data_IF_986347772263
#
_entry.id   IF_986347772263
#
_cell.length_a   1.000
_cell.length_b   1.000
_cell.length_c   1.000
_cell.angle_alpha   90.00
_cell.angle_beta   90.00
_cell.angle_gamma   90.00
#
_symmetry.space_group_name_H-M   'P 1'
#
loop_
_entity.id
_entity.type
_entity.pdbx_description
1 polymer ?
#
# COMPACT_ATOMS: atom_id res chain seq x y z
N UNK A 1 54.18 -17.49 9.07
CA UNK A 1 55.39 -16.71 8.67
C UNK A 1 54.97 -15.92 7.23
N UNK A 2 55.48 -14.08 7.52
CA UNK A 2 55.46 -13.20 6.43
C UNK A 2 54.40 -13.09 5.15
N UNK A 3 53.39 -12.39 5.12
CA UNK A 3 53.03 -11.35 5.02
C UNK A 3 53.36 -10.79 3.25
N UNK A 4 52.50 -9.99 2.37
CA UNK A 4 52.57 -8.58 2.45
C UNK A 4 51.48 -8.82 1.07
N UNK A 5 50.94 -6.98 0.90
CA UNK A 5 50.32 -6.53 0.01
C UNK A 5 48.24 -6.66 0.37
N UNK A 6 47.94 -5.35 0.59
CA UNK A 6 48.05 -3.88 0.62
C UNK A 6 47.24 -3.71 1.97
N UNK A 7 47.60 -2.13 2.56
CA UNK A 7 47.39 -1.62 3.39
C UNK A 7 46.25 -0.55 3.56
N UNK A 8 45.85 0.21 4.36
CA UNK A 8 43.74 0.91 4.05
C UNK A 8 44.12 2.19 4.65
N UNK A 9 42.86 2.98 4.13
CA UNK A 9 42.64 4.29 5.04
C UNK A 9 42.26 4.05 6.28
N UNK A 10 42.88 4.75 7.35
CA UNK A 10 41.92 5.25 8.66
C UNK A 10 42.90 6.13 9.53
N UNK A 11 43.11 7.05 9.87
CA UNK A 11 43.49 7.92 10.75
C UNK A 11 44.54 9.04 10.59
N UNK A 12 44.54 10.24 11.40
CA UNK A 12 43.67 11.16 12.01
C UNK A 12 44.26 12.65 11.76
N UNK A 13 43.39 13.40 11.52
CA UNK A 13 43.71 14.99 12.35
C UNK A 13 45.26 15.73 11.65
N UNK A 14 45.18 16.91 11.16
CA UNK A 14 45.64 17.97 11.38
C UNK A 14 45.41 19.03 11.02
N UNK A 15 44.38 20.60 11.58
CA UNK A 15 44.56 21.72 10.57
C UNK A 15 45.12 22.17 9.91
N UNK A 16 45.69 22.87 8.95
CA UNK A 16 46.43 24.68 8.40
C UNK A 16 45.69 24.89 7.47
N UNK A 17 44.98 26.06 7.47
CA UNK A 17 44.39 26.66 6.34
C UNK A 17 45.33 27.56 6.28
N UNK A 18 45.96 27.63 4.48
CA UNK A 18 46.64 28.68 3.75
C UNK A 18 45.16 29.50 3.38
N UNK A 19 45.62 31.06 3.45
CA UNK A 19 44.65 32.00 3.04
C UNK A 19 45.31 32.87 1.88
N UNK A 20 44.15 32.68 0.71
CA UNK A 20 44.48 33.32 -0.65
C UNK A 20 43.82 34.61 -0.40
N UNK A 21 44.40 35.81 -0.91
CA UNK A 21 44.33 36.95 -0.65
C UNK A 21 43.70 37.39 -2.33
N UNK A 22 42.60 38.00 -2.68
CA UNK A 22 42.00 39.15 -3.26
C UNK A 22 41.82 40.07 -2.91
N UNK A 23 42.36 41.20 -3.23
CA UNK A 23 41.69 42.72 -3.47
C UNK A 23 41.28 43.39 -4.32
N UNK A 24 39.86 43.90 -3.68
CA UNK A 24 38.93 44.48 -4.28
C UNK A 24 39.13 45.98 -4.19
N UNK A 25 38.95 46.78 -5.09
CA UNK A 25 38.56 47.91 -4.91
C UNK A 25 37.50 48.49 -4.52
N UNK A 26 36.88 49.39 -3.38
CA UNK A 26 35.81 49.63 -2.65
C UNK A 26 35.54 51.59 -3.42
N UNK A 27 34.72 51.88 -3.45
CA UNK A 27 34.13 53.26 -4.25
C UNK A 27 33.71 53.96 -2.78
N UNK A 28 33.83 54.68 -2.89
CA UNK A 28 33.29 55.50 -1.24
C UNK A 28 31.64 55.51 -1.09
N UNK A 29 30.97 54.73 -0.23
CA UNK A 29 29.58 55.10 -0.03
C UNK A 29 29.39 56.59 1.24
N UNK A 30 27.99 57.11 0.48
CA UNK A 30 28.06 58.21 1.20
C UNK A 30 27.56 57.65 2.91
N UNK A 31 27.47 58.68 3.76
CA UNK A 31 26.82 58.18 5.08
C UNK A 31 25.60 58.05 5.25
N UNK A 32 24.83 57.06 5.51
CA UNK A 32 23.62 56.57 6.47
C UNK A 32 23.19 57.15 7.47
N UNK A 33 22.34 57.26 7.50
CA UNK A 33 21.53 57.98 8.88
C UNK A 33 21.04 56.52 9.91
N UNK A 34 21.39 56.82 11.26
CA UNK A 34 21.39 55.84 12.03
C UNK A 34 19.85 55.57 12.24
N UNK A 35 20.03 54.16 11.92
CA UNK A 35 18.81 53.22 12.01
C UNK A 35 18.37 52.82 13.68
N UNK A 36 17.12 52.95 13.91
CA UNK A 36 16.90 52.60 15.40
C UNK A 36 17.15 51.26 15.63
N UNK A 37 17.50 51.11 16.83
CA UNK A 37 17.94 49.63 17.41
C UNK A 37 16.73 49.27 17.30
N UNK A 38 16.13 47.81 15.98
CA UNK A 38 14.61 46.92 16.19
C UNK A 38 15.32 46.22 16.95
N UNK A 39 14.25 45.95 18.17
CA UNK A 39 14.43 45.28 19.10
C UNK A 39 14.31 43.63 18.92
N UNK A 40 15.17 42.84 19.50
CA UNK A 40 14.95 41.66 18.99
C UNK A 40 13.58 40.88 19.41
N UNK A 41 12.91 40.76 18.15
CA UNK A 41 11.60 40.35 18.23
C UNK A 41 12.10 38.57 18.95
N UNK A 42 12.53 38.21 20.36
CA UNK A 42 12.51 37.06 21.04
C UNK A 42 11.19 36.56 21.01
N UNK A 43 10.23 36.47 20.54
CA UNK A 43 9.05 35.65 20.80
C UNK A 43 9.09 34.14 20.52
N UNK A 44 10.10 33.12 21.14
CA UNK A 44 9.75 31.93 21.12
C UNK A 44 8.55 31.54 21.30
N UNK A 45 7.39 31.31 20.63
CA UNK A 45 6.04 31.20 20.79
C UNK A 45 5.93 30.06 22.09
N UNK A 46 5.57 30.28 23.29
CA UNK A 46 5.45 29.19 24.46
C UNK A 46 4.29 28.24 23.48
N UNK A 47 4.53 27.12 23.94
CA UNK A 47 3.78 25.93 23.53
C UNK A 47 2.71 25.71 24.35
N UNK A 48 1.81 26.83 24.72
CA UNK A 48 0.32 26.21 25.31
C UNK A 48 -0.45 25.31 25.26
N UNK A 49 -0.02 23.91 25.75
CA UNK A 49 -0.50 22.95 25.13
C UNK A 49 -2.16 22.59 25.59
N UNK A 50 -2.27 23.43 26.79
CA UNK A 50 -3.55 23.24 26.91
C UNK A 50 -4.83 24.05 27.33
N UNK A 51 -4.32 25.36 26.16
CA UNK A 51 -5.15 26.59 25.71
C UNK A 51 -5.21 26.25 24.16
N UNK A 52 -5.47 25.66 23.04
CA UNK A 52 -5.51 25.80 21.56
C UNK A 52 -6.57 26.56 21.23
N UNK A 53 -6.03 27.56 20.66
CA UNK A 53 -7.21 28.81 19.99
C UNK A 53 -8.35 28.33 19.07
N UNK A 54 -8.85 28.28 19.47
CA UNK A 54 -10.58 27.55 18.58
C UNK A 54 -10.38 28.73 17.22
N UNK A 55 -10.37 27.54 16.32
CA UNK A 55 -10.31 28.28 14.73
C UNK A 55 -11.92 28.19 14.43
N UNK A 56 -12.76 29.35 14.42
CA UNK A 56 -14.12 29.31 13.48
C UNK A 56 -15.04 29.63 14.84
N UNK A 57 -16.53 30.31 13.97
CA UNK A 57 -17.63 30.43 14.37
C UNK A 57 -18.22 28.89 14.56
N UNK A 58 -19.15 29.07 15.56
CA UNK A 58 -20.34 27.85 14.97
C UNK A 58 -21.18 28.02 13.51
N UNK A 59 -20.87 27.59 12.56
CA UNK A 59 -22.30 27.91 11.22
C UNK A 59 -23.68 28.29 12.04
N UNK A 60 -24.13 28.98 11.76
CA UNK A 60 -25.58 28.86 12.17
C UNK A 60 -26.24 28.13 10.87
N UNK A 61 -26.78 26.87 11.74
CA UNK A 61 -27.31 25.65 10.99
C UNK A 61 -28.82 26.39 10.59
N UNK A 62 -29.54 27.13 11.05
CA UNK A 62 -30.76 27.65 10.88
C UNK A 62 -30.82 28.58 9.52
N UNK A 63 -29.54 29.02 9.30
CA UNK A 63 -29.57 30.34 8.11
C UNK A 63 -30.20 29.24 6.66
N UNK A 64 -31.22 29.68 6.25
CA UNK A 64 -31.18 28.85 4.18
C UNK A 64 -29.86 28.49 3.59
N UNK A 65 -28.69 29.25 3.75
CA UNK A 65 -27.51 29.22 2.75
C UNK A 65 -26.98 27.96 3.99
N UNK A 66 -26.88 27.46 4.51
CA UNK A 66 -26.13 26.10 4.94
C UNK A 66 -27.24 25.39 5.35
N UNK A 67 -28.60 25.20 5.40
CA UNK A 67 -29.76 24.02 4.99
C UNK A 67 -29.46 23.77 4.00
N UNK A 68 -29.30 24.89 2.44
CA UNK A 68 -29.49 24.19 1.13
C UNK A 68 -27.92 23.75 0.36
N UNK A 69 -26.59 23.99 1.37
CA UNK A 69 -25.24 23.63 1.02
C UNK A 69 -25.34 21.86 1.81
N UNK A 70 -25.81 21.87 3.18
CA UNK A 70 -26.27 20.39 3.60
C UNK A 70 -26.98 19.86 3.22
N UNK A 71 -27.97 19.75 2.42
CA UNK A 71 -29.14 19.01 1.84
C UNK A 71 -28.52 18.96 0.03
N UNK A 72 -27.61 19.52 -0.05
CA UNK A 72 -26.75 19.11 -1.43
C UNK A 72 -25.87 17.85 -1.11
N UNK A 73 -25.18 18.31 -0.35
CA UNK A 73 -23.90 17.43 0.45
C UNK A 73 -24.18 16.23 1.15
N UNK A 74 -25.20 15.85 1.65
CA UNK A 74 -25.76 14.77 2.09
C UNK A 74 -26.92 14.01 0.89
N UNK A 75 -27.01 14.48 -0.33
CA UNK A 75 -26.87 13.86 -1.51
C UNK A 75 -26.53 13.21 -2.01
N UNK A 76 -25.26 13.98 -2.52
CA UNK A 76 -23.94 13.11 -2.89
C UNK A 76 -23.38 12.26 -1.76
N UNK A 77 -23.22 12.27 -0.56
CA UNK A 77 -22.70 11.35 0.74
C UNK A 77 -23.63 10.32 0.00
N UNK A 78 -25.29 10.45 -0.17
CA UNK A 78 -26.10 9.55 -0.36
C UNK A 78 -25.36 8.60 -1.61
N UNK A 79 -25.67 9.55 -2.88
CA UNK A 79 -24.87 8.76 -3.86
C UNK A 79 -23.66 7.88 -4.19
N UNK A 80 -22.50 8.29 -3.15
CA UNK A 80 -21.69 7.65 -3.15
C UNK A 80 -21.79 6.07 -2.05
N UNK A 81 -22.27 6.52 -1.45
CA UNK A 81 -22.68 4.89 -0.50
C UNK A 81 -23.48 4.01 -0.87
N UNK A 82 -24.27 4.31 -1.91
CA UNK A 82 -25.00 3.75 -2.60
C UNK A 82 -24.37 2.99 -3.48
N UNK A 83 -23.26 3.78 -4.53
CA UNK A 83 -22.44 3.39 -5.37
C UNK A 83 -21.26 2.57 -5.19
N UNK A 84 -21.17 2.93 -3.71
CA UNK A 84 -20.22 1.70 -3.40
C UNK A 84 -20.79 -0.12 -3.07
N UNK A 85 -21.65 0.34 -2.62
CA UNK A 85 -22.45 -0.97 -2.51
C UNK A 85 -22.58 -2.49 -3.64
N UNK A 86 -22.65 -1.54 -5.35
CA UNK A 86 -22.11 -2.39 -5.57
C UNK A 86 -21.28 -2.89 -5.89
N UNK A 87 -20.15 -2.03 -5.83
CA UNK A 87 -18.10 -2.59 -5.62
C UNK A 87 -18.16 -3.76 -4.16
N UNK A 88 -19.11 -3.69 -3.53
CA UNK A 88 -19.31 -4.77 -2.61
C UNK A 88 -19.59 -6.10 -2.55
N UNK A 89 -20.26 -5.80 -3.83
CA UNK A 89 -20.64 -7.03 -4.26
C UNK A 89 -20.35 -7.71 -4.76
N UNK A 90 -18.65 -7.46 -5.37
CA UNK A 90 -17.60 -8.06 -6.41
C UNK A 90 -18.44 -8.42 -7.24
N UNK A 91 -18.15 -9.63 -8.31
CA UNK A 91 -18.51 -10.27 -9.59
C UNK A 91 -20.35 -10.43 -9.72
N UNK A 92 -21.39 -9.80 -8.49
CA UNK A 92 -22.22 -10.06 -8.07
C UNK A 92 -22.29 -11.65 -7.69
N UNK A 93 -24.10 -11.75 -7.11
CA UNK A 93 -24.78 -12.71 -6.14
C UNK A 93 -24.56 -14.22 -7.09
N UNK A 94 -24.19 -14.50 -8.36
CA UNK A 94 -24.19 -15.90 -8.89
C UNK A 94 -22.51 -16.08 -8.97
N UNK A 95 -21.90 -15.30 -9.03
CA UNK A 95 -20.03 -15.60 -8.79
C UNK A 95 -19.77 -15.72 -7.36
N UNK A 96 -21.05 -14.88 -6.39
CA UNK A 96 -20.48 -15.02 -5.17
C UNK A 96 -20.62 -16.55 -4.76
N UNK A 97 -22.10 -16.72 -4.80
CA UNK A 97 -22.57 -18.13 -4.72
C UNK A 97 -21.86 -19.24 -5.02
N UNK A 98 -21.23 -19.27 -6.20
CA UNK A 98 -20.51 -20.32 -7.11
C UNK A 98 -18.90 -20.59 -5.90
N UNK A 99 -18.54 -18.85 -5.76
CA UNK A 99 -17.24 -19.12 -5.03
C UNK A 99 -17.43 -19.43 -3.47
N UNK A 100 -18.11 -19.62 -2.76
CA UNK A 100 -18.54 -20.09 -1.65
C UNK A 100 -19.14 -21.69 -1.35
N UNK A 101 -19.75 -22.25 -2.95
CA UNK A 101 -20.15 -23.38 -2.76
C UNK A 101 -19.11 -24.63 -2.79
N UNK A 102 -17.93 -23.50 -3.41
CA UNK A 102 -16.50 -24.27 -3.26
C UNK A 102 -15.82 -24.48 -1.49
N UNK A 103 -16.25 -23.38 -1.05
CA UNK A 103 -15.82 -23.77 0.73
C UNK A 103 -14.84 -22.46 0.79
N UNK A 104 -14.81 -21.56 -0.12
CA UNK A 104 -14.46 -20.69 -0.37
C UNK A 104 -14.99 -19.26 0.58
N UNK A 105 -14.20 -18.56 1.54
CA UNK A 105 -14.34 -17.25 2.14
C UNK A 105 -14.28 -16.37 1.08
N UNK A 106 -15.38 -15.25 0.80
CA UNK A 106 -15.45 -13.96 -0.19
C UNK A 106 -13.95 -12.84 0.48
N UNK A 107 -13.24 -12.24 -0.12
CA UNK A 107 -12.42 -11.71 -0.02
C UNK A 107 -12.47 -10.85 0.89
N UNK A 108 -13.35 -9.91 1.30
CA UNK A 108 -13.93 -8.74 2.46
C UNK A 108 -13.79 -9.62 3.65
N UNK A 109 -14.61 -10.93 3.26
CA UNK A 109 -14.62 -11.75 4.27
C UNK A 109 -13.27 -12.72 5.27
N UNK A 110 -12.26 -12.74 4.32
CA UNK A 110 -11.08 -13.04 4.75
C UNK A 110 -9.99 -11.49 5.43
N UNK A 111 -10.24 -9.92 5.08
CA UNK A 111 -9.83 -9.49 5.44
C UNK A 111 -10.31 -9.06 6.80
N UNK A 112 -11.79 -9.77 6.95
CA UNK A 112 -12.08 -9.02 8.21
C UNK A 112 -12.19 -10.35 9.66
N UNK A 113 -11.69 -11.19 9.06
CA UNK A 113 -11.06 -12.45 9.69
C UNK A 113 -9.47 -12.58 10.10
N UNK A 114 -8.31 -11.57 8.93
CA UNK A 114 -7.63 -11.33 9.40
C UNK A 114 -7.26 -10.30 10.36
N UNK A 115 -7.72 -9.27 10.13
CA UNK A 115 -7.57 -7.80 11.19
C UNK A 115 -8.23 -8.29 12.38
N UNK A 116 -7.39 -7.62 13.06
CA UNK A 116 -8.21 -7.75 14.91
C UNK A 116 -9.14 -6.77 15.24
N UNK A 117 -9.82 -7.53 16.16
CA UNK A 117 -10.75 -7.08 16.22
C UNK A 117 -11.59 -5.66 16.70
N UNK A 118 -12.48 -5.11 15.84
CA UNK A 118 -12.30 -3.60 15.69
C UNK A 118 -12.14 -2.92 15.35
N UNK A 119 -11.04 -3.65 14.87
CA UNK A 119 -9.78 -2.61 13.50
C UNK A 119 -10.46 -1.98 12.88
N UNK A 120 -10.43 -0.70 12.12
CA UNK A 120 -10.84 -0.06 11.51
C UNK A 120 -9.49 -0.80 9.86
N UNK A 121 -10.52 -0.48 9.29
CA UNK A 121 -9.78 -0.56 7.56
C UNK A 121 -9.86 0.19 6.22
N UNK A 122 -8.71 1.14 6.47
CA UNK A 122 -8.73 2.12 5.27
C UNK A 122 -8.93 1.64 4.08
N UNK A 123 -10.16 1.21 2.95
CA UNK A 123 -9.63 0.49 2.23
C UNK A 123 -9.39 2.07 1.12
N UNK A 124 -8.32 1.23 -0.39
CA UNK A 124 -8.11 2.31 -0.89
C UNK A 124 -8.71 2.34 -2.36
N UNK A 125 -9.31 3.12 -3.03
CA UNK A 125 -9.33 3.24 -4.66
C UNK A 125 -10.77 2.29 -5.00
N UNK A 126 -12.22 2.38 -3.96
CA UNK A 126 -12.93 1.55 -4.03
C UNK A 126 -14.07 1.59 -5.38
N UNK A 127 -13.50 2.59 -6.04
CA UNK A 127 -14.40 2.91 -7.65
C UNK A 127 -12.91 2.37 -8.61
N UNK A 128 -11.96 1.97 -8.21
CA UNK A 128 -11.13 1.34 -9.32
C UNK A 128 -12.24 1.10 -10.55
N UNK A 129 -11.85 0.89 -11.48
CA UNK A 129 -12.11 0.23 -12.69
C UNK A 129 -14.07 0.77 -13.30
N UNK A 130 -14.33 1.87 -12.57
CA UNK A 130 -15.50 2.07 -12.68
C UNK A 130 -15.90 2.89 -14.10
N UNK A 131 -16.76 2.63 -14.73
CA UNK A 131 -17.42 3.22 -15.90
C UNK A 131 -15.88 2.77 -17.31
N UNK A 132 -14.59 1.92 -16.61
CA UNK A 132 -13.46 1.81 -17.35
C UNK A 132 -13.49 1.09 -18.53
N UNK A 133 -13.84 0.55 -18.48
CA UNK A 133 -14.28 -1.17 -19.93
C UNK A 133 -15.32 -0.97 -20.52
N UNK A 134 -15.75 0.31 -20.53
CA UNK A 134 -16.94 -0.06 -21.69
C UNK A 134 -18.26 -0.75 -20.86
N UNK A 135 -18.52 -2.33 -21.20
CA UNK A 135 -19.61 -3.10 -21.23
C UNK A 135 -19.22 -4.07 -19.77
N UNK A 136 -17.61 -4.10 -19.61
CA UNK A 136 -17.31 -4.73 -18.66
C UNK A 136 -17.26 -4.05 -17.41
N UNK A 137 -17.44 -4.72 -16.10
CA UNK A 137 -17.97 -4.39 -15.13
C UNK A 137 -16.51 -5.27 -14.77
N UNK A 138 -15.73 -4.50 -13.99
CA UNK A 138 -14.17 -5.04 -12.90
C UNK A 138 -14.88 -4.10 -11.10
N UNK A 139 -15.47 -4.38 -10.52
CA UNK A 139 -16.10 -3.30 -9.60
C UNK A 139 -14.00 -3.98 -8.35
N UNK A 140 -14.08 -2.49 -7.77
CA UNK A 140 -12.99 -2.25 -7.22
C UNK A 140 -11.64 -3.16 -8.02
N UNK A 141 -11.78 -2.70 -9.68
CA UNK A 141 -10.48 -3.45 -10.05
C UNK A 141 -10.55 -5.03 -10.00
N UNK A 142 -11.23 -5.50 -9.49
CA UNK A 142 -11.07 -6.96 -9.12
C UNK A 142 -10.19 -6.99 -8.03
N UNK A 143 -9.78 -6.22 -6.79
CA UNK A 143 -8.98 -6.45 -6.00
C UNK A 143 -9.20 -5.42 -4.91
N UNK A 144 -9.04 -5.57 -3.89
CA UNK A 144 -9.16 -5.40 -2.41
C UNK A 144 -8.09 -4.69 -1.90
N UNK A 145 -7.59 -3.42 -1.85
CA UNK A 145 -6.56 -2.96 -1.16
C UNK A 145 -6.76 -2.17 0.01
N UNK A 146 -6.16 -1.82 1.02
CA UNK A 146 -6.46 -1.10 2.08
C UNK A 146 -4.94 -1.68 3.32
N UNK A 147 -5.29 -0.03 4.38
CA UNK A 147 -4.62 -0.77 5.55
C UNK A 147 -5.42 -0.82 6.67
N UNK A 148 -4.91 -2.21 7.69
CA UNK A 148 -5.46 -2.51 8.84
C UNK A 148 -4.55 -3.13 9.45
N UNK A 149 -5.22 -3.30 10.90
CA UNK A 149 -4.20 -3.82 12.00
C UNK A 149 -4.70 -5.39 12.21
N UNK A 150 -3.33 -5.83 12.13
CA UNK A 150 -3.12 -7.48 12.28
C UNK A 150 -2.19 -7.62 13.28
N UNK A 151 -2.45 -7.78 14.46
CA UNK A 151 -1.57 -8.34 15.76
C UNK A 151 -1.33 -7.59 16.30
N UNK A 152 -1.55 -6.01 16.14
CA UNK A 152 -0.99 -4.76 16.27
C UNK A 152 -0.35 -4.12 15.85
N UNK A 153 -0.21 -4.76 14.48
CA UNK A 153 0.67 -3.49 13.33
C UNK A 153 -0.49 -3.19 12.85
N UNK A 154 0.14 -2.01 11.75
CA UNK A 154 -0.19 -1.89 10.57
C UNK A 154 0.18 -2.05 9.27
N UNK A 155 -1.08 -3.33 9.01
CA UNK A 155 -0.03 -3.72 7.41
C UNK A 155 -0.67 -3.15 6.35
N UNK A 156 -0.52 -2.91 4.90
CA UNK A 156 -0.98 -3.14 3.40
C UNK A 156 -1.45 -4.53 3.52
N UNK A 157 -3.27 -4.50 2.99
CA UNK A 157 -3.73 -5.85 2.70
C UNK A 157 -4.17 -5.85 0.94
N UNK A 158 -3.36 -6.44 0.41
CA UNK A 158 -3.86 -6.70 -1.14
C UNK A 158 -4.62 -8.30 -0.90
N UNK A 159 -6.12 -7.83 -1.56
CA UNK A 159 -6.55 -9.39 -1.95
C UNK A 159 -7.44 -9.09 -2.99
N UNK A 160 -7.21 -10.30 -3.94
CA UNK A 160 -7.96 -10.51 -4.76
C UNK A 160 -9.15 -10.88 -4.83
N UNK A 161 -9.86 -10.40 -5.65
CA UNK A 161 -11.68 -10.97 -5.49
C UNK A 161 -11.60 -12.20 -6.82
N UNK A 162 -11.58 -13.42 -6.04
CA UNK A 162 -11.72 -14.14 -7.72
C UNK A 162 -13.17 -14.10 -8.23
N UNK A 163 -14.27 -13.66 -7.57
CA UNK A 163 -15.27 -13.39 -8.13
C UNK A 163 -15.91 -12.51 -9.12
N UNK A 164 -14.87 -11.32 -9.01
CA UNK A 164 -14.25 -10.56 -10.22
C UNK A 164 -13.92 -11.48 -11.50
N UNK A 165 -14.17 -11.49 -12.58
CA UNK A 165 -13.36 -11.80 -13.52
C UNK A 165 -12.75 -12.95 -13.60
N UNK A 166 -12.95 -14.15 -12.07
CA UNK A 166 -11.56 -15.05 -11.75
C UNK A 166 -10.64 -14.26 -11.30
N UNK A 167 -11.03 -13.58 -11.26
CA UNK A 167 -9.33 -12.65 -10.17
C UNK A 167 -8.43 -12.06 -11.02
N UNK A 168 -8.53 -11.92 -12.38
CA UNK A 168 -7.64 -11.47 -13.76
C UNK A 168 -7.10 -10.50 -13.41
N UNK A 169 -6.30 -10.12 -13.85
CA UNK A 169 -5.43 -9.12 -13.70
C UNK A 169 -5.75 -7.94 -14.86
N UNK A 170 -6.57 -6.91 -14.77
CA UNK A 170 -7.02 -5.89 -15.93
C UNK A 170 -6.00 -4.78 -15.58
N UNK A 171 -5.41 -3.48 -16.57
CA UNK A 171 -4.67 -2.71 -16.36
C UNK A 171 -4.59 -2.47 -15.27
N UNK A 172 -6.20 -1.52 -14.49
CA UNK A 172 -5.88 -1.28 -13.23
C UNK A 172 -6.05 -1.94 -12.42
N UNK A 173 -5.88 -3.29 -12.26
CA UNK A 173 -5.52 -4.45 -11.39
C UNK A 173 -4.43 -4.06 -11.35
N UNK A 174 -3.65 -4.11 -11.90
CA UNK A 174 -2.17 -3.63 -12.02
C UNK A 174 -1.65 -2.52 -11.23
N UNK A 175 -2.33 -1.23 -12.23
CA UNK A 175 -1.86 0.05 -10.90
C UNK A 175 -2.64 0.30 -9.82
N UNK A 176 -3.72 -0.15 -9.23
CA UNK A 176 -4.24 -0.25 -8.17
C UNK A 176 -3.02 -1.46 -7.33
N UNK A 177 -2.81 -2.30 -7.60
CA UNK A 177 -1.82 -3.30 -6.60
C UNK A 177 -0.48 -2.30 -6.34
N UNK A 178 0.02 -1.72 -7.76
CA UNK A 178 1.34 -1.20 -7.40
C UNK A 178 1.18 -0.06 -6.34
N UNK A 179 0.01 0.94 -6.91
CA UNK A 179 -0.36 1.84 -5.69
C UNK A 179 -0.05 1.64 -4.06
N UNK A 180 -0.80 0.08 -3.82
CA UNK A 180 -1.06 -0.57 -2.99
C UNK A 180 0.77 -0.50 -2.43
N UNK A 181 1.66 -0.96 -2.79
CA UNK A 181 2.55 -1.54 -2.49
C UNK A 181 3.93 -0.03 -2.62
N UNK A 182 3.38 1.15 -3.14
CA UNK A 182 4.17 2.54 -3.33
C UNK A 182 3.86 3.10 -1.90
N UNK A 183 2.14 3.45 -1.13
CA UNK A 183 1.77 3.33 0.23
C UNK A 183 2.87 2.56 1.04
N UNK A 184 3.01 1.30 0.65
CA UNK A 184 3.69 0.49 1.92
C UNK A 184 4.68 0.94 1.76
N UNK A 185 5.68 1.26 0.60
CA UNK A 185 7.14 1.15 0.67
C UNK A 185 6.80 3.36 1.55
N UNK A 186 6.57 4.06 1.59
CA UNK A 186 6.14 5.42 2.01
C UNK A 186 5.74 5.55 3.00
N UNK A 187 4.90 4.38 4.11
CA UNK A 187 5.00 4.50 4.86
C UNK A 187 5.67 3.11 5.68
N UNK A 188 7.17 2.85 5.31
CA UNK A 188 7.23 1.21 6.33
C UNK A 188 6.17 0.40 6.15
N UNK A 189 5.03 -0.01 6.09
CA UNK A 189 4.39 -0.95 6.38
C UNK A 189 4.65 -2.09 5.72
N UNK A 190 4.68 -3.29 6.66
CA UNK A 190 4.13 -4.69 5.82
C UNK A 190 3.44 -4.70 5.22
N UNK A 191 3.22 -6.38 4.14
CA UNK A 191 2.37 -5.95 2.98
C UNK A 191 1.77 -7.54 3.33
N UNK A 192 0.43 -7.84 3.27
CA UNK A 192 -0.09 -9.32 3.48
C UNK A 192 -0.86 -9.47 1.85
N UNK A 193 -0.47 -10.35 1.22
CA UNK A 193 -1.43 -10.21 -0.04
C UNK A 193 -2.07 -12.01 0.30
N UNK A 194 -3.19 -11.56 0.27
CA UNK A 194 -4.71 -13.01 -0.08
C UNK A 194 -4.49 -13.41 -1.53
N UNK A 195 -3.96 -14.12 -2.07
CA UNK A 195 -3.17 -14.37 -3.40
C UNK A 195 -4.41 -15.49 -3.82
N UNK A 196 -5.56 -15.19 -4.48
CA UNK A 196 -6.82 -15.89 -5.53
C UNK A 196 -6.95 -15.60 -6.95
N UNK A 197 -6.31 -15.63 -7.54
CA UNK A 197 -6.25 -15.03 -9.18
C UNK A 197 -5.75 -15.76 -10.13
N UNK A 198 -6.53 -15.83 -11.48
CA UNK A 198 -6.49 -16.44 -12.45
C UNK A 198 -5.55 -16.49 -13.06
N UNK A 199 -4.46 -15.00 -12.92
CA UNK A 199 -3.93 -14.82 -14.24
C UNK A 199 -4.13 -13.20 -14.49
N UNK A 200 -3.27 -13.27 -15.68
CA UNK A 200 -3.63 -12.12 -16.66
C UNK A 200 -4.72 -11.87 -17.19
N UNK A 201 -5.34 -10.70 -17.85
CA UNK A 201 -6.36 -10.32 -18.89
C UNK A 201 -6.04 -10.52 -19.99
N UNK A 202 -6.01 -11.91 -20.52
CA UNK A 202 -5.09 -12.40 -22.04
C UNK A 202 -5.64 -11.32 -23.21
N UNK A 203 -7.13 -10.69 -23.36
CA UNK A 203 -6.95 -9.51 -24.38
C UNK A 203 -6.42 -8.51 -24.24
N UNK A 204 -6.20 -8.15 -23.15
CA UNK A 204 -5.44 -6.70 -22.43
C UNK A 204 -4.38 -6.69 -22.13
N UNK A 205 -3.30 -8.08 -22.71
CA UNK A 205 -1.76 -8.36 -21.76
C UNK A 205 -0.82 -7.57 -22.10
N UNK A 206 -1.25 -6.88 -23.45
CA UNK A 206 0.10 -5.31 -23.59
C UNK A 206 -0.01 -4.26 -23.09
N UNK A 207 -1.02 -3.83 -22.12
CA UNK A 207 -1.29 -3.19 -21.05
C UNK A 207 -1.15 -4.26 -19.82
N UNK A 208 -1.03 -4.82 -19.73
CA UNK A 208 -0.95 -5.36 -18.53
C UNK A 208 0.98 -6.14 -18.20
N UNK A 209 1.24 -6.54 -19.13
CA UNK A 209 2.40 -7.33 -19.18
C UNK A 209 3.88 -6.67 -19.63
N UNK A 210 3.64 -6.08 -20.28
CA UNK A 210 5.53 -5.14 -20.77
C UNK A 210 5.81 -4.27 -20.65
N UNK A 211 5.13 -3.25 -19.95
CA UNK A 211 5.83 -2.21 -19.50
C UNK A 211 6.54 -2.06 -18.10
N UNK A 212 7.30 -0.95 -17.84
CA UNK A 212 8.17 -1.03 -16.80
C UNK A 212 7.12 -0.90 -15.40
N UNK A 213 5.92 -0.32 -15.36
CA UNK A 213 4.64 -0.14 -14.55
C UNK A 213 3.75 -1.43 -14.90
N UNK A 214 3.99 -2.26 -15.38
CA UNK A 214 3.05 -3.58 -15.61
C UNK A 214 3.55 -4.35 -14.63
N UNK A 215 2.72 -5.45 -14.72
CA UNK A 215 2.58 -6.38 -13.84
C UNK A 215 4.03 -6.93 -12.96
N UNK A 216 5.04 -7.34 -13.92
CA UNK A 216 6.15 -7.54 -13.49
C UNK A 216 6.67 -6.23 -12.24
N UNK A 217 5.99 -5.05 -12.43
CA UNK A 217 6.56 -4.68 -11.21
C UNK A 217 6.22 -4.40 -9.94
N UNK A 218 5.03 -5.65 -9.76
CA UNK A 218 5.01 -6.68 -8.47
C UNK A 218 6.25 -6.85 -7.99
N UNK A 219 7.17 -7.44 -8.68
CA UNK A 219 7.87 -8.45 -7.86
C UNK A 219 9.10 -7.65 -7.74
N UNK A 220 9.10 -6.75 -9.04
CA UNK A 220 10.80 -6.11 -8.24
C UNK A 220 10.43 -5.41 -6.67
N UNK A 221 8.89 -4.44 -6.74
CA UNK A 221 8.86 -3.70 -5.67
C UNK A 221 9.00 -4.85 -4.67
N UNK A 222 8.52 -6.01 -4.39
CA UNK A 222 8.36 -7.25 -3.56
C UNK A 222 9.74 -7.39 -2.71
N UNK A 223 10.39 -7.74 -3.68
CA UNK A 223 12.33 -8.09 -3.50
C UNK A 223 12.80 -6.80 -3.13
N UNK A 224 12.28 -5.27 -3.63
CA UNK A 224 12.78 -4.52 -2.85
C UNK A 224 12.36 -3.53 -1.60
N UNK A 225 11.32 -4.55 -1.29
CA UNK A 225 10.85 -4.16 -0.11
C UNK A 225 10.98 -4.89 1.08
N UNK A 226 11.10 -6.33 0.96
CA UNK A 226 11.62 -7.30 1.49
C UNK A 226 13.59 -7.31 2.00
N UNK A 227 13.97 -6.33 0.90
CA UNK A 227 15.85 -6.39 1.00
C UNK A 227 15.69 -5.04 1.93
N UNK A 228 15.07 -4.21 2.50
CA UNK A 228 14.43 -3.27 3.33
C UNK A 228 13.97 -3.74 4.22
N UNK A 229 14.11 -4.54 4.82
CA UNK A 229 13.43 -5.23 6.29
C UNK A 229 13.77 -6.42 6.49
N UNK A 230 14.50 -7.92 6.59
CA UNK A 230 14.52 -9.20 5.67
C UNK A 230 14.13 -10.36 6.66
N UNK A 231 13.02 -10.97 6.53
CA UNK A 231 13.01 -12.48 6.63
C UNK A 231 12.65 -13.39 5.86
N UNK A 232 13.06 -14.38 4.66
CA UNK A 232 12.56 -15.51 4.18
C UNK A 232 12.17 -16.82 5.68
N UNK A 233 10.77 -16.75 5.41
CA UNK A 233 10.91 -18.84 5.74
C UNK A 233 9.54 -18.60 5.15
N UNK A 234 9.52 -19.91 4.91
CA UNK A 234 8.51 -20.59 4.13
C UNK A 234 7.80 -21.60 5.24
N UNK A 235 6.55 -21.31 5.30
CA UNK A 235 5.32 -22.24 6.51
C UNK A 235 4.55 -22.82 5.72
N UNK A 236 4.54 -23.73 4.98
CA UNK A 236 3.05 -24.28 4.73
C UNK A 236 2.48 -25.86 5.88
N UNK A 237 1.36 -24.87 6.84
CA UNK A 237 0.75 -25.10 7.51
C UNK A 237 -0.41 -26.18 6.53
N UNK A 238 -0.96 -27.26 7.80
CA UNK A 238 -1.68 -28.80 7.42
C UNK A 238 -2.80 -28.37 7.26
N UNK A 239 -3.23 -27.11 8.39
CA UNK A 239 -4.97 -26.88 8.50
C UNK A 239 -5.10 -25.64 8.91
N UNK A 240 -6.71 -25.29 8.12
CA UNK A 240 -6.78 -23.39 8.70
C UNK A 240 -7.33 -23.10 9.95
N UNK A 241 -6.27 -23.33 10.75
CA UNK A 241 -6.84 -22.29 11.85
C UNK A 241 -5.26 -20.82 12.20
N UNK A 242 -5.43 -20.05 11.71
CA UNK A 242 -4.49 -18.93 11.83
C UNK A 242 -4.96 -19.00 13.48
N UNK A 243 -3.83 -20.00 14.22
CA UNK A 243 -3.56 -19.95 15.80
C UNK A 243 -2.64 -19.05 15.66
N UNK A 244 -2.78 -17.94 17.02
CA UNK A 244 -2.01 -16.88 17.46
C UNK A 244 -0.26 -17.08 16.72
N UNK A 245 -0.38 -16.55 16.19
CA UNK A 245 1.45 -16.53 16.06
C UNK A 245 1.93 -15.46 17.21
N UNK A 246 2.46 -15.97 18.50
CA UNK A 246 3.34 -15.35 19.39
C UNK A 246 3.77 -14.38 19.11
N UNK A 247 4.10 -13.77 17.84
CA UNK A 247 5.64 -13.21 17.25
C UNK A 247 5.18 -12.18 16.31
N UNK A 248 3.81 -11.92 16.29
CA UNK A 248 3.74 -10.80 15.48
C UNK A 248 4.45 -9.33 15.73
N UNK A 249 4.15 -9.09 17.10
CA UNK A 249 5.03 -7.68 17.89
C UNK A 249 6.67 -7.66 17.67
N UNK A 250 7.22 -8.72 17.15
CA UNK A 250 8.36 -8.62 16.93
C UNK A 250 9.37 -7.64 15.61
N UNK A 251 8.02 -7.49 14.80
CA UNK A 251 7.85 -6.96 13.63
C UNK A 251 8.48 -5.50 13.13
N UNK A 252 9.69 -5.43 13.49
CA UNK A 252 10.25 -3.86 13.01
C UNK A 252 10.49 -3.63 11.60
N UNK A 253 9.86 -4.74 10.55
CA UNK A 253 10.80 -4.83 9.27
C UNK A 253 9.39 -5.04 7.90
N UNK A 254 9.63 -4.45 6.82
CA UNK A 254 9.00 -4.50 5.67
C UNK A 254 8.51 -5.96 4.97
N UNK A 255 7.80 -7.38 5.78
CA UNK A 255 7.79 -8.26 5.37
C UNK A 255 6.87 -8.42 4.40
N UNK A 256 6.86 -9.34 3.25
CA UNK A 256 6.59 -9.62 2.59
C UNK A 256 5.31 -10.96 3.30
N UNK A 257 4.14 -10.84 3.37
CA UNK A 257 3.90 -12.14 3.66
C UNK A 257 2.73 -12.39 1.86
N UNK A 258 2.79 -13.61 1.96
CA UNK A 258 1.65 -14.08 1.12
C UNK A 258 1.05 -15.30 1.29
N UNK A 259 -0.43 -15.67 1.48
CA UNK A 259 -1.15 -16.41 1.41
C UNK A 259 -2.47 -16.54 0.34
N UNK A 260 -1.98 -18.23 -0.23
CA UNK A 260 -2.74 -18.57 -0.92
C UNK A 260 -3.69 -19.38 -0.66
N UNK A 261 -4.97 -18.84 -1.15
CA UNK A 261 -6.23 -19.18 -1.01
C UNK A 261 -7.02 -19.81 -2.15
N UNK A 262 -6.29 -19.98 -3.29
CA UNK A 262 -6.77 -20.30 -4.92
C UNK A 262 -6.07 -20.71 -5.56
N UNK A 263 -6.40 -20.23 -7.08
CA UNK A 263 -5.32 -20.37 -8.11
C UNK A 263 -4.43 -19.39 -7.86
N UNK A 264 -3.33 -19.60 -8.68
CA UNK A 264 -1.91 -18.82 -8.82
C UNK A 264 -1.20 -19.09 -9.76
N UNK A 265 -1.48 -18.40 -11.12
CA UNK A 265 -0.70 -19.13 -12.15
C UNK A 265 -0.26 -18.37 -13.06
N UNK A 266 0.91 -18.84 -13.84
CA UNK A 266 1.81 -17.96 -14.44
C UNK A 266 2.63 -16.55 -13.74
N UNK A 267 2.41 -15.43 -14.08
CA UNK A 267 2.94 -14.24 -13.76
C UNK A 267 2.80 -14.05 -11.76
N UNK A 268 1.56 -14.46 -11.88
CA UNK A 268 0.42 -14.59 -10.24
C UNK A 268 1.57 -15.47 -9.49
N UNK A 269 2.43 -16.46 -9.62
CA UNK A 269 3.24 -17.50 -9.05
C UNK A 269 4.27 -16.79 -8.01
N UNK A 270 4.92 -15.61 -9.16
CA UNK A 270 6.06 -14.91 -8.18
C UNK A 270 5.37 -14.60 -7.12
N UNK A 271 4.24 -13.76 -7.06
CA UNK A 271 3.80 -13.27 -5.46
C UNK A 271 4.00 -14.15 -4.25
N UNK A 272 3.72 -15.38 -4.70
CA UNK A 272 4.18 -16.21 -3.10
C UNK A 272 5.82 -16.74 -3.42
N UNK A 273 5.92 -17.27 -4.01
CA UNK A 273 7.22 -17.66 -4.43
C UNK A 273 8.58 -16.53 -4.04
N UNK A 274 8.22 -14.96 -3.95
CA UNK A 274 8.96 -13.71 -3.94
C UNK A 274 8.64 -13.71 -2.43
N UNK A 275 7.47 -13.82 -1.67
CA UNK A 275 7.26 -13.48 -0.85
C UNK A 275 8.04 -14.01 0.72
N UNK A 276 8.22 -12.80 1.55
CA UNK A 276 9.28 -13.38 2.77
C UNK A 276 8.85 -14.69 3.45
N UNK A 277 7.30 -15.14 3.45
CA UNK A 277 6.46 -15.87 4.33
C UNK A 277 5.39 -16.26 3.76
N UNK A 278 4.87 -17.41 3.06
CA UNK A 278 3.98 -18.01 2.07
C UNK A 278 3.19 -19.06 2.72
N UNK A 279 2.10 -18.86 3.09
CA UNK A 279 0.99 -20.20 3.63
C UNK A 279 0.25 -20.75 2.36
N UNK A 280 -0.22 -21.47 1.99
CA UNK A 280 -0.91 -22.45 1.09
C UNK A 280 -2.11 -22.84 1.63
N UNK A 281 -3.48 -22.67 1.65
CA UNK A 281 -4.54 -23.32 2.08
C UNK A 281 -4.30 -24.61 1.53
N UNK A 282 -3.98 -25.79 1.82
CA UNK A 282 -4.22 -27.01 1.37
C UNK A 282 -5.65 -27.80 0.51
N UNK A 283 -5.56 -28.16 -0.39
CA UNK A 283 -6.59 -29.19 -1.17
C UNK A 283 -7.39 -27.89 -1.93
N UNK A 284 -6.58 -26.40 -1.37
CA UNK A 284 -7.48 -24.86 -2.31
C UNK A 284 -6.66 -24.47 -3.15
N UNK A 285 -5.51 -23.90 -2.38
CA UNK A 285 -4.46 -23.44 -3.03
C UNK A 285 -3.45 -24.11 -3.94
N UNK A 286 -3.01 -23.20 -4.95
CA UNK A 286 -2.36 -23.75 -6.11
C UNK A 286 -1.47 -22.50 -7.12
N UNK A 287 -0.10 -23.22 -7.08
CA UNK A 287 0.73 -22.51 -7.31
C UNK A 287 1.83 -23.43 -8.76
N UNK A 288 1.16 -22.49 -10.29
CA UNK A 288 2.19 -23.43 -11.22
C UNK A 288 2.23 -22.31 -11.98
N UNK A 289 3.75 -22.14 -12.65
CA UNK A 289 4.06 -21.20 -14.02
C UNK A 289 3.50 -21.35 -15.05
N UNK A 290 2.68 -22.37 -15.34
CA UNK A 290 1.86 -22.75 -16.38
C UNK A 290 0.95 -24.30 -16.04
N UNK A 291 -0.41 -23.38 -15.91
CA UNK A 291 -1.81 -24.30 -15.58
C UNK A 291 -2.02 -25.40 -16.05
N UNK A 292 -3.07 -26.45 -15.65
CA UNK A 292 -2.63 -27.70 -16.63
C UNK A 292 -3.39 -27.45 -18.03
N UNK A 293 -3.58 -26.38 -18.32
CA UNK A 293 -4.38 -26.46 -19.61
C UNK A 293 -3.22 -26.14 -20.86
N UNK A 294 -1.97 -25.45 -20.46
CA UNK A 294 -0.63 -25.49 -21.35
C UNK A 294 -0.04 -26.34 -20.62
N UNK A 295 0.05 -27.46 -20.06
CA UNK A 295 1.38 -28.89 -20.22
C UNK A 295 0.58 -29.39 -20.71
N UNK A 296 -0.55 -29.82 -20.98
CA UNK A 296 -0.99 -31.25 -22.00
C UNK A 296 -0.86 -31.04 -23.70
#
# INVERSE_FOLDING_TARGET
MLVRALRPWVRPGLLHCRTLSVTLSVCPVSPVSPVSPVSPVSSVRPYHADQVARLGSQPDKQSSDYQVSYESKIHEVFLLRNSMQLFHLGGGEKARKLHTSRGKLLPRERIDRLLDPGSPFLEFSQFAAYELYGKEEVPAGGIITGIGRVSGVECVIVANDATVKGGTYYPITVKKHLRAQEIAQQNHLPCIYLVDSGGANLPRQADVFPDRDHFGRIFFNQANLSSQGIAQVHIVQNECAFSRSEDVSRFHFLRQIAVVMGSCTAGGAYVPAMADESVIVRKQGTIFLGGPPLVC
#
